data_IF_162927406589
#
_entry.id   IF_162927406589
#
_cell.length_a   1.000
_cell.length_b   1.000
_cell.length_c   1.000
_cell.angle_alpha   90.00
_cell.angle_beta   90.00
_cell.angle_gamma   90.00
#
_symmetry.space_group_name_H-M   'P 1'
#
loop_
_entity.id
_entity.type
_entity.pdbx_description
1 polymer ?
#
# COMPACT_ATOMS: atom_id res chain seq x y z
N UNK A 1 3.84 19.39 -14.25
CA UNK A 1 3.92 19.13 -13.09
C UNK A 1 3.15 20.18 -12.06
N UNK A 2 2.12 20.55 -11.35
CA UNK A 2 1.84 21.17 -10.58
C UNK A 2 2.24 21.05 -9.21
N UNK A 3 2.96 21.84 -8.94
CA UNK A 3 3.62 21.25 -7.97
C UNK A 3 2.63 22.00 -6.44
N UNK A 4 1.85 23.03 -6.92
CA UNK A 4 1.04 23.52 -5.68
C UNK A 4 -0.19 22.87 -5.25
N UNK A 5 -0.58 22.15 -6.59
CA UNK A 5 -2.01 20.75 -6.74
C UNK A 5 -1.06 19.96 -5.57
N UNK A 6 0.31 19.24 -6.25
CA UNK A 6 0.63 18.55 -5.18
C UNK A 6 0.45 18.57 -3.99
N UNK A 7 1.06 19.79 -3.58
CA UNK A 7 1.58 19.87 -1.97
C UNK A 7 -0.07 19.84 -1.37
N UNK A 8 -0.83 20.38 -1.86
CA UNK A 8 -1.87 20.24 -1.17
C UNK A 8 -2.84 19.12 -0.63
N UNK A 9 -2.45 18.16 -1.45
CA UNK A 9 -2.63 16.70 -0.95
C UNK A 9 -1.36 16.32 0.72
N UNK A 10 -0.62 17.06 0.97
CA UNK A 10 0.45 16.47 2.09
C UNK A 10 -0.32 17.58 3.58
N UNK A 11 -0.67 17.37 4.71
CA UNK A 11 -1.22 17.86 5.36
C UNK A 11 -0.36 17.56 6.71
N UNK A 12 0.86 19.12 6.01
CA UNK A 12 1.98 19.75 7.19
C UNK A 12 2.10 20.94 6.56
N UNK A 13 2.13 21.71 7.73
CA UNK A 13 2.62 23.18 7.78
C UNK A 13 3.78 23.24 7.69
N UNK A 14 4.66 21.97 8.27
CA UNK A 14 5.83 22.19 8.72
C UNK A 14 7.18 21.97 7.31
N UNK A 15 8.37 22.60 7.56
CA UNK A 15 9.41 22.07 6.97
C UNK A 15 10.01 20.27 7.49
N UNK A 16 9.33 19.28 6.69
CA UNK A 16 9.91 18.25 6.66
C UNK A 16 10.78 17.55 5.77
N UNK A 17 12.08 17.42 6.66
CA UNK A 17 13.08 17.06 5.80
C UNK A 17 13.34 15.33 5.94
N UNK A 18 12.47 14.38 6.77
CA UNK A 18 12.66 13.39 6.91
C UNK A 18 12.29 11.79 6.74
N UNK A 19 11.79 12.22 5.04
CA UNK A 19 11.43 11.77 3.82
C UNK A 19 12.00 10.04 3.71
N UNK A 20 13.05 10.02 4.20
CA UNK A 20 13.98 8.78 4.34
C UNK A 20 13.67 7.69 5.68
N UNK A 21 12.93 8.35 6.23
CA UNK A 21 12.61 7.48 7.50
C UNK A 21 11.26 7.17 7.02
N UNK A 22 10.45 8.13 6.94
CA UNK A 22 8.96 8.33 6.77
C UNK A 22 8.76 9.34 6.06
N UNK A 23 7.54 9.11 4.62
CA UNK A 23 6.99 10.50 4.33
C UNK A 23 5.67 10.47 5.04
N UNK A 24 5.39 12.02 4.58
CA UNK A 24 3.61 12.14 4.72
C UNK A 24 3.11 12.07 4.39
N UNK A 25 2.02 11.10 4.49
CA UNK A 25 0.90 10.65 3.71
C UNK A 25 -0.34 11.40 2.73
N UNK A 26 -0.29 11.30 1.75
CA UNK A 26 -1.53 12.37 0.87
C UNK A 26 -2.33 12.07 1.06
N UNK A 27 -3.53 13.01 1.28
CA UNK A 27 -4.63 12.99 1.70
C UNK A 27 -5.80 11.65 0.72
N UNK A 28 -5.25 11.11 -0.18
CA UNK A 28 -5.85 10.37 -1.40
C UNK A 28 -5.38 8.65 -0.87
N UNK A 29 -4.89 8.70 0.20
CA UNK A 29 -3.85 7.25 0.66
C UNK A 29 -5.05 7.44 1.88
N UNK A 30 -4.77 8.08 2.65
CA UNK A 30 -5.67 8.47 3.69
C UNK A 30 -6.90 7.81 3.30
N UNK A 31 -7.75 8.39 2.97
CA UNK A 31 -8.95 8.46 2.91
C UNK A 31 -9.28 6.69 2.09
N UNK A 32 -8.47 6.37 1.14
CA UNK A 32 -8.53 4.55 0.95
C UNK A 32 -7.97 4.01 1.85
N UNK A 33 -7.64 4.18 2.78
CA UNK A 33 -7.37 3.71 3.96
C UNK A 33 -9.00 3.70 4.64
N UNK A 34 -9.20 4.47 5.28
CA UNK A 34 -10.84 4.70 6.17
C UNK A 34 -11.35 4.05 5.05
N UNK A 35 -11.60 4.49 4.05
CA UNK A 35 -12.73 3.73 3.16
C UNK A 35 -12.86 2.09 3.07
N UNK A 36 -11.63 1.77 2.87
CA UNK A 36 -11.26 -0.02 3.06
C UNK A 36 -12.11 -0.44 4.55
N UNK A 37 -11.66 0.56 5.73
CA UNK A 37 -12.13 -0.21 6.48
C UNK A 37 -13.52 -0.25 6.80
N UNK A 38 -13.80 0.53 6.43
CA UNK A 38 -15.67 1.25 6.44
C UNK A 38 -16.09 -0.01 6.04
N UNK A 39 -15.93 0.02 4.46
CA UNK A 39 -16.54 -1.40 3.53
C UNK A 39 -15.98 -3.00 4.16
N UNK A 40 -14.70 -2.89 4.79
CA UNK A 40 -14.71 -4.46 5.32
C UNK A 40 -15.74 -4.74 6.58
N UNK A 41 -15.63 -4.01 6.91
CA UNK A 41 -16.69 -3.65 8.12
C UNK A 41 -17.73 -4.37 8.32
N UNK A 42 -18.59 -2.93 7.07
CA UNK A 42 -20.00 -3.21 6.62
C UNK A 42 -20.34 -4.82 5.95
N UNK A 43 -19.40 -5.56 5.42
CA UNK A 43 -19.11 -6.92 4.45
C UNK A 43 -19.21 -7.85 5.18
N UNK A 44 -19.05 -7.26 6.82
CA UNK A 44 -18.79 -8.68 7.76
C UNK A 44 -17.35 -8.92 7.55
N UNK A 45 -16.34 -8.60 8.69
CA UNK A 45 -15.07 -9.35 8.86
C UNK A 45 -15.35 -10.76 8.63
N UNK A 46 -14.42 -11.53 7.52
CA UNK A 46 -14.41 -12.83 7.73
C UNK A 46 -15.48 -13.20 6.78
N UNK A 47 -16.67 -12.28 6.28
CA UNK A 47 -17.08 -12.72 5.07
C UNK A 47 -16.92 -13.28 3.96
N UNK A 48 -17.50 -14.08 3.13
CA UNK A 48 -17.49 -14.64 1.76
C UNK A 48 -16.94 -13.35 0.96
N UNK A 49 -18.02 -12.30 1.04
CA UNK A 49 -18.20 -10.82 0.03
C UNK A 49 -16.63 -10.13 0.46
N UNK A 50 -16.27 -10.27 1.57
CA UNK A 50 -15.13 -9.98 2.18
C UNK A 50 -13.95 -10.43 2.02
N UNK A 51 -13.96 -12.01 1.83
CA UNK A 51 -12.85 -12.20 1.51
C UNK A 51 -12.18 -12.29 -0.14
N UNK A 52 -13.54 -12.40 -1.08
CA UNK A 52 -13.64 -11.45 -3.15
C UNK A 52 -12.96 -10.30 -2.53
N UNK A 53 -13.52 -9.64 -1.93
CA UNK A 53 -12.88 -8.24 -1.72
C UNK A 53 -11.42 -7.45 -1.71
N UNK A 54 -10.89 -8.83 -0.70
CA UNK A 54 -9.69 -8.59 -0.01
C UNK A 54 -8.99 -9.30 -1.75
N UNK A 55 -8.99 -10.44 -1.66
CA UNK A 55 -8.29 -11.30 -3.04
C UNK A 55 -8.46 -10.10 -4.09
N UNK A 56 -9.30 -9.89 -4.79
CA UNK A 56 -9.49 -8.72 -5.55
C UNK A 56 -8.04 -7.55 -5.65
N UNK A 57 -8.43 -6.76 -4.70
CA UNK A 57 -7.75 -5.88 -3.84
C UNK A 57 -6.15 -6.52 -4.07
N UNK A 58 -5.87 -7.54 -3.21
CA UNK A 58 -4.80 -8.30 -3.58
C UNK A 58 -4.16 -7.96 -4.93
N UNK A 59 -4.84 -8.91 -6.31
CA UNK A 59 -4.63 -8.72 -7.37
C UNK A 59 -4.52 -7.68 -7.64
N UNK A 60 -5.06 -6.17 -7.89
CA UNK A 60 -4.74 -5.29 -7.91
C UNK A 60 -3.77 -4.44 -7.91
N UNK A 61 -3.63 -4.49 -6.26
CA UNK A 61 -2.08 -4.18 -6.40
C UNK A 61 -0.71 -4.71 -6.40
N UNK A 62 -0.58 -5.81 -6.83
CA UNK A 62 0.34 -6.93 -7.39
C UNK A 62 0.32 -6.12 -8.60
N UNK A 63 -0.69 -5.90 -10.08
CA UNK A 63 -0.32 -5.49 -11.06
C UNK A 63 0.12 -3.92 -10.82
N UNK A 64 -0.21 -3.25 -9.97
CA UNK A 64 -0.29 -2.02 -9.71
C UNK A 64 1.67 -1.77 -9.55
N UNK A 65 2.26 -2.50 -8.83
CA UNK A 65 3.51 -2.85 -8.28
C UNK A 65 4.29 -3.28 -9.72
N UNK A 66 4.09 -4.01 -10.00
CA UNK A 66 4.42 -4.73 -11.48
C UNK A 66 4.66 -3.84 -12.03
N UNK A 67 3.91 -3.09 -13.24
CA UNK A 67 4.19 -2.03 -13.42
C UNK A 67 5.26 -0.67 -12.84
N UNK A 68 5.59 -0.49 -11.40
CA UNK A 68 6.22 -0.01 -11.02
C UNK A 68 7.74 -0.35 -10.80
N UNK A 69 7.94 -1.61 -10.83
CA UNK A 69 9.25 -1.92 -10.46
C UNK A 69 9.65 -3.09 -12.13
N UNK A 70 8.74 -3.06 -13.24
CA UNK A 70 8.83 -3.27 -14.26
C UNK A 70 9.11 -5.05 -13.67
N UNK A 71 8.44 -5.91 -13.46
CA UNK A 71 8.28 -7.31 -13.11
C UNK A 71 6.89 -7.84 -13.92
N UNK A 72 6.44 -9.16 -13.62
CA UNK A 72 5.73 -9.56 -14.09
C UNK A 72 4.81 -9.64 -12.67
N UNK A 73 3.46 -9.64 -12.73
CA UNK A 73 2.50 -9.44 -11.05
C UNK A 73 2.89 -10.81 -10.39
N UNK A 74 3.14 -12.07 -10.95
CA UNK A 74 3.43 -13.58 -9.97
C UNK A 74 4.53 -13.26 -9.30
N UNK A 75 5.41 -12.80 -9.35
CA UNK A 75 6.81 -12.21 -9.36
C UNK A 75 6.72 -11.56 -7.93
N UNK A 76 6.00 -10.85 -7.62
CA UNK A 76 5.54 -9.73 -6.49
C UNK A 76 4.64 -10.59 -5.28
N UNK A 77 5.81 -10.42 -4.02
CA UNK A 77 5.49 -10.80 -2.53
C UNK A 77 5.22 -9.60 -2.06
N UNK A 78 4.08 -9.58 -1.28
CA UNK A 78 4.14 -8.36 -0.42
C UNK A 78 4.38 -8.57 0.80
N UNK A 79 5.41 -7.49 1.71
CA UNK A 79 5.61 -8.33 2.82
C UNK A 79 5.38 -7.28 3.92
N UNK A 80 5.47 -7.11 4.80
CA UNK A 80 5.12 -6.31 5.91
C UNK A 80 6.43 -5.10 5.80
N UNK A 81 7.30 -4.68 5.33
CA UNK A 81 8.06 -4.35 5.42
C UNK A 81 9.40 -4.95 4.73
N UNK A 82 10.55 -3.78 4.55
CA UNK A 82 11.98 -4.16 3.29
C UNK A 82 13.00 -5.27 4.06
N UNK A 83 13.03 -4.85 6.02
CA UNK A 83 13.72 -6.40 6.38
C UNK A 83 12.60 -7.47 6.82
N UNK A 84 11.52 -7.74 6.65
CA UNK A 84 10.74 -8.93 6.46
C UNK A 84 10.94 -9.47 5.44
N UNK A 85 11.35 -9.24 4.16
CA UNK A 85 11.22 -9.22 2.89
C UNK A 85 12.18 -9.98 2.51
N UNK A 86 13.64 -9.25 3.52
CA UNK A 86 15.10 -9.60 3.43
C UNK A 86 15.16 -10.76 4.38
N UNK A 87 14.69 -11.48 5.28
CA UNK A 87 14.32 -12.44 5.99
C UNK A 87 13.69 -14.06 5.49
N UNK A 88 12.58 -13.32 4.89
CA UNK A 88 12.26 -14.50 3.95
C UNK A 88 13.15 -15.08 3.22
N UNK A 89 13.93 -14.27 2.14
CA UNK A 89 14.76 -14.99 1.07
C UNK A 89 15.88 -15.68 2.24
N UNK A 90 16.45 -15.14 2.96
CA UNK A 90 17.60 -15.58 3.81
C UNK A 90 17.06 -17.20 4.78
N UNK A 91 15.90 -17.09 4.93
CA UNK A 91 15.41 -17.98 5.89
C UNK A 91 15.12 -19.31 4.41
N UNK A 92 14.30 -18.88 3.41
CA UNK A 92 14.22 -19.77 2.22
C UNK A 92 14.94 -20.04 1.58
N UNK A 93 16.67 -20.21 1.91
CA UNK A 93 17.69 -20.22 1.22
C UNK A 93 18.52 -21.51 2.21
N UNK A 94 17.76 -21.78 2.99
CA UNK A 94 18.85 -22.78 4.16
C UNK A 94 18.55 -24.15 3.58
#
# INVERSE_FOLDING_TARGET
>A
MNFESISEEFQTDKIYLNNASVSIMPKTSIEAMRQFLISYSEMGPDSLESEIFIKDLWGEIRKAISRLVKCQPDEIIITQSVTDGVNMVANGMK
#
